data_IF_146710513975
#
_entry.id   IF_146710513975
#
_cell.length_a   1.000
_cell.length_b   1.000
_cell.length_c   1.000
_cell.angle_alpha   90.00
_cell.angle_beta   90.00
_cell.angle_gamma   90.00
#
_symmetry.space_group_name_H-M   'P 1'
#
loop_
_entity.id
_entity.type
_entity.pdbx_description
1 polymer ?
#
# COMPACT_ATOMS: atom_id res chain seq x y z
N UNK A 1 14.79 35.20 17.60
CA UNK A 1 14.99 34.64 15.88
C UNK A 1 14.47 33.13 15.96
N UNK A 2 15.62 32.52 17.34
CA UNK A 2 15.50 30.74 17.64
C UNK A 2 14.16 30.33 17.51
N UNK A 3 13.31 31.14 18.11
CA UNK A 3 12.20 30.52 19.29
C UNK A 3 10.84 30.65 18.19
N UNK A 4 11.36 31.27 16.66
CA UNK A 4 10.16 31.60 16.29
C UNK A 4 10.48 30.61 14.80
N UNK A 5 11.96 30.22 14.67
CA UNK A 5 12.48 29.14 13.63
C UNK A 5 11.75 27.97 14.29
N UNK A 6 11.73 27.57 15.24
CA UNK A 6 11.46 26.36 16.05
C UNK A 6 10.02 26.21 15.66
N UNK A 7 9.01 27.22 16.16
CA UNK A 7 7.48 27.34 15.92
C UNK A 7 6.95 26.97 14.50
N UNK A 8 7.74 27.43 13.61
CA UNK A 8 7.92 27.06 11.92
C UNK A 8 7.90 25.64 11.65
N UNK A 9 8.92 24.91 12.19
CA UNK A 9 9.46 23.14 11.91
C UNK A 9 8.44 22.35 12.25
N UNK A 10 8.22 23.08 14.19
CA UNK A 10 6.68 21.93 14.45
C UNK A 10 5.32 22.48 14.09
N UNK A 11 5.05 23.61 12.81
CA UNK A 11 3.94 23.42 12.47
C UNK A 11 4.04 22.42 11.13
N UNK A 12 5.25 22.27 10.44
CA UNK A 12 5.20 21.66 9.36
C UNK A 12 4.73 20.25 9.58
N UNK A 13 5.43 19.71 10.45
CA UNK A 13 5.46 18.10 11.01
C UNK A 13 4.17 18.01 11.26
N UNK A 14 2.98 18.59 11.65
CA UNK A 14 1.88 18.73 12.28
C UNK A 14 0.98 18.19 10.82
N UNK A 15 1.73 19.02 9.50
CA UNK A 15 0.65 18.93 8.17
C UNK A 15 0.64 17.40 7.81
N UNK A 16 2.03 16.98 8.01
CA UNK A 16 2.39 15.37 7.23
C UNK A 16 1.26 14.29 7.88
N UNK A 17 0.92 14.47 9.57
CA UNK A 17 0.14 13.68 9.87
C UNK A 17 -1.60 13.75 9.25
N UNK A 18 -2.04 14.58 9.06
CA UNK A 18 -3.28 14.89 8.25
C UNK A 18 -3.37 14.52 7.12
N UNK A 19 -1.90 13.82 6.13
CA UNK A 19 -2.30 13.52 4.86
C UNK A 19 -2.18 11.72 4.62
N UNK A 20 -1.68 11.32 5.83
CA UNK A 20 -1.47 9.77 5.48
C UNK A 20 -2.39 8.61 5.45
N UNK A 21 -2.40 8.67 3.71
CA UNK A 21 -3.64 7.24 3.54
C UNK A 21 -3.80 6.31 4.40
N UNK A 22 -5.01 6.41 4.79
CA UNK A 22 -5.82 4.99 5.43
C UNK A 22 -5.49 3.44 5.55
N UNK A 23 -5.53 2.36 5.88
CA UNK A 23 -5.57 1.24 5.52
C UNK A 23 -6.40 0.45 4.54
N UNK A 24 -7.55 1.54 4.50
CA UNK A 24 -8.54 1.25 3.06
C UNK A 24 -7.83 1.71 2.01
N UNK A 25 -7.54 2.67 1.89
CA UNK A 25 -7.02 3.55 0.73
C UNK A 25 -5.89 2.68 0.01
N UNK A 26 -4.86 1.75 1.22
CA UNK A 26 -3.62 0.98 0.45
C UNK A 26 -4.03 -0.06 -0.01
N UNK A 27 -5.65 -0.79 0.42
CA UNK A 27 -6.43 -1.45 0.05
C UNK A 27 -6.84 -0.82 -1.16
N UNK A 28 -7.49 -0.22 -1.45
CA UNK A 28 -8.18 0.32 -2.70
C UNK A 28 -6.78 0.43 -4.03
N UNK A 29 -6.06 1.06 -3.39
CA UNK A 29 -4.62 1.43 -4.39
C UNK A 29 -4.32 0.13 -4.58
N UNK A 30 -4.11 -0.77 -3.78
CA UNK A 30 -3.51 -2.60 -4.10
C UNK A 30 -4.89 -3.19 -5.40
N UNK A 31 -6.33 -2.70 -5.38
CA UNK A 31 -6.96 -3.25 -6.26
C UNK A 31 -7.10 -2.19 -7.34
N UNK A 32 -6.40 -1.27 -7.76
CA UNK A 32 -6.08 -0.75 -9.21
C UNK A 32 -4.85 -1.21 -9.73
N UNK A 33 -3.77 -1.19 -8.87
CA UNK A 33 -2.63 -2.06 -9.24
C UNK A 33 -2.95 -3.56 -10.02
N UNK A 34 -3.49 -4.47 -9.36
CA UNK A 34 -4.20 -5.69 -9.29
C UNK A 34 -5.23 -5.54 -10.90
N UNK A 35 -5.58 -4.63 -11.01
CA UNK A 35 -6.64 -4.65 -12.03
C UNK A 35 -6.14 -4.17 -13.43
N UNK A 36 -4.48 -3.37 -13.37
CA UNK A 36 -3.67 -2.96 -14.32
C UNK A 36 -2.45 -4.41 -14.48
N UNK A 37 -2.87 -5.39 -14.16
CA UNK A 37 -1.87 -6.76 -14.53
C UNK A 37 -0.60 -5.97 -13.46
N UNK A 38 -0.40 -5.03 -12.45
CA UNK A 38 0.92 -4.72 -12.35
C UNK A 38 0.63 -5.31 -10.79
N UNK A 39 0.74 -6.82 -10.69
CA UNK A 39 0.57 -7.97 -9.49
C UNK A 39 1.41 -7.41 -8.42
N UNK A 40 2.86 -7.34 -8.38
CA UNK A 40 4.10 -6.98 -7.48
C UNK A 40 4.01 -5.64 -7.03
N UNK A 41 3.01 -4.33 -7.60
CA UNK A 41 2.82 -3.40 -6.97
C UNK A 41 1.63 -3.56 -6.01
N UNK A 42 0.41 -4.06 -6.30
CA UNK A 42 -0.63 -4.67 -5.79
C UNK A 42 -0.42 -5.38 -4.57
N UNK A 43 0.47 -6.45 -4.64
CA UNK A 43 0.88 -7.02 -3.22
C UNK A 43 1.30 -5.95 -2.02
N UNK A 44 2.35 -4.91 -2.58
CA UNK A 44 3.01 -4.40 -2.11
C UNK A 44 2.19 -3.36 -1.12
N UNK A 45 0.80 -2.71 -1.69
CA UNK A 45 0.15 -2.08 -1.22
C UNK A 45 -0.84 -2.87 -0.34
N UNK A 46 -1.29 -4.14 -0.41
CA UNK A 46 -2.06 -4.97 0.36
C UNK A 46 -1.16 -5.00 1.78
N UNK A 47 0.14 -5.28 1.82
CA UNK A 47 1.04 -5.57 2.82
C UNK A 47 0.55 -4.30 3.61
N UNK A 48 0.80 -3.48 3.26
CA UNK A 48 1.12 -1.78 3.54
C UNK A 48 -0.74 -1.99 4.47
N UNK A 49 -1.98 -1.88 4.10
CA UNK A 49 -3.05 -2.13 4.47
C UNK A 49 -3.10 -3.31 5.30
N UNK A 50 -2.36 -4.16 5.47
CA UNK A 50 -2.32 -5.49 6.40
C UNK A 50 -1.47 -4.93 7.83
N UNK A 51 -0.58 -4.38 7.70
CA UNK A 51 0.61 -3.63 8.76
C UNK A 51 -0.45 -2.34 9.21
N UNK A 52 -1.40 -1.73 8.42
CA UNK A 52 -2.05 -0.37 9.26
C UNK A 52 -2.95 -1.45 9.82
N UNK A 53 -3.90 -1.92 9.58
CA UNK A 53 -5.05 -3.13 10.19
C UNK A 53 -5.12 -4.33 9.65
N UNK A 54 -4.72 -5.19 10.52
CA UNK A 54 -4.38 -6.68 10.28
C UNK A 54 -6.12 -7.35 10.88
N UNK A 55 -7.13 -6.69 11.09
CA UNK A 55 -8.42 -7.35 11.59
C UNK A 55 -9.08 -7.22 10.38
N UNK A 56 -8.49 -7.20 9.30
CA UNK A 56 -9.82 -7.15 7.56
C UNK A 56 -8.96 -8.50 6.80
N UNK A 57 -10.17 -9.40 7.21
CA UNK A 57 -9.68 -10.47 6.32
C UNK A 57 -9.93 -10.24 4.48
N UNK A 58 -10.39 -9.35 4.32
CA UNK A 58 -10.87 -8.88 2.67
C UNK A 58 -9.21 -8.36 2.28
N UNK A 59 -8.18 -8.20 3.32
CA UNK A 59 -6.89 -7.49 2.76
C UNK A 59 -5.84 -8.89 2.66
N UNK A 60 -6.27 -9.62 3.62
CA UNK A 60 -5.30 -10.76 3.21
C UNK A 60 -5.81 -11.61 2.14
N UNK A 61 -7.06 -11.92 1.66
CA UNK A 61 -7.71 -12.78 0.81
C UNK A 61 -7.57 -12.24 -0.39
N UNK A 62 -6.85 -10.98 -1.21
CA UNK A 62 -6.63 -9.80 -2.43
C UNK A 62 -5.44 -10.02 -2.45
N UNK A 63 -3.91 -10.45 -1.41
CA UNK A 63 -3.39 -10.31 -0.80
C UNK A 63 -3.14 -11.85 -1.77
N UNK A 64 -3.67 -12.78 -0.98
CA UNK A 64 -3.89 -14.01 -1.36
C UNK A 64 -3.73 -14.33 -3.10
N UNK A 65 -4.84 -14.00 -3.41
CA UNK A 65 -5.43 -14.25 -4.68
C UNK A 65 -4.00 -13.15 -5.71
N UNK A 66 -3.63 -12.07 -5.31
CA UNK A 66 -2.40 -11.20 -5.78
C UNK A 66 -0.90 -12.54 -5.90
N UNK A 67 -0.72 -12.82 -4.71
CA UNK A 67 0.43 -13.97 -5.23
C UNK A 67 -0.25 -15.39 -5.59
N UNK A 68 -1.13 -15.79 -5.75
CA UNK A 68 -1.45 -16.78 -6.87
C UNK A 68 -1.39 -16.39 -8.20
N UNK A 69 -1.82 -15.12 -8.52
CA UNK A 69 -2.04 -14.86 -9.87
C UNK A 69 -0.28 -14.38 -10.55
N UNK A 70 0.66 -14.16 -9.14
CA UNK A 70 2.10 -13.43 -9.55
C UNK A 70 2.85 -14.78 -9.70
N UNK A 71 2.72 -15.80 -8.64
CA UNK A 71 2.97 -17.26 -9.05
C UNK A 71 2.85 -18.14 -10.46
N UNK A 72 1.91 -17.52 -10.84
CA UNK A 72 1.35 -18.29 -11.90
C UNK A 72 2.01 -17.54 -13.12
N UNK A 73 1.97 -16.15 -13.19
CA UNK A 73 3.04 -15.20 -14.06
C UNK A 73 4.64 -15.59 -13.75
N UNK A 74 5.04 -15.87 -12.40
CA UNK A 74 6.47 -16.20 -12.96
C UNK A 74 6.60 -17.52 -13.33
N UNK A 75 5.29 -18.41 -13.37
CA UNK A 75 5.72 -19.59 -13.98
C UNK A 75 5.37 -19.94 -15.15
N UNK A 76 5.29 -18.79 -16.40
CA UNK A 76 5.49 -18.87 -17.59
C UNK A 76 6.65 -18.43 -17.95
N UNK A 77 7.40 -18.92 -17.98
CA UNK A 77 8.76 -18.14 -19.02
C UNK A 77 9.01 -18.05 -20.11
N UNK A 78 8.31 -19.13 -20.24
CA UNK A 78 8.54 -19.38 -22.12
C UNK A 78 7.35 -20.30 -23.06
N UNK A 79 6.36 -19.59 -23.57
CA UNK A 79 5.53 -20.44 -24.33
C UNK A 79 5.38 -19.37 -25.89
N UNK A 80 7.32 -19.21 -26.37
CA UNK A 80 7.43 -18.93 -27.27
C UNK A 80 8.80 -19.95 -28.21
#
# INVERSE_FOLDING_TARGET
MKNFILTITLAILSITAFGQRSAREYFLVGNDFFNQGDVGFSIRAYNRAIEMDSTKADYFYARGVAKTYYDNLDALPDYN
#
